data_IF_966469584954
#
_entry.id   IF_966469584954
#
_cell.length_a   1.000
_cell.length_b   1.000
_cell.length_c   1.000
_cell.angle_alpha   90.00
_cell.angle_beta   90.00
_cell.angle_gamma   90.00
#
_symmetry.space_group_name_H-M   'P 1'
#
loop_
_entity.id
_entity.type
_entity.pdbx_description
1 polymer ?
#
# COMPACT_ATOMS: atom_id res chain seq x y z
N UNK A 1 -43.81 51.86 -9.77
CA UNK A 1 -42.71 52.12 -8.43
C UNK A 1 -42.18 50.94 -8.74
N UNK A 2 -40.97 50.31 -8.46
CA UNK A 2 -40.04 49.09 -8.34
C UNK A 2 -40.00 48.85 -6.60
N UNK A 3 -40.23 47.73 -5.89
CA UNK A 3 -40.32 47.54 -5.29
C UNK A 3 -39.16 46.44 -5.04
N UNK A 4 -37.83 46.22 -3.91
CA UNK A 4 -37.05 45.91 -3.81
C UNK A 4 -36.67 44.56 -3.64
N UNK A 5 -36.04 43.62 -4.33
CA UNK A 5 -35.08 41.98 -3.32
C UNK A 5 -35.47 41.93 -1.66
N UNK A 6 -36.05 40.54 -1.62
CA UNK A 6 -35.98 39.83 -0.59
C UNK A 6 -34.75 39.29 -0.48
N UNK A 7 -34.00 39.89 0.66
CA UNK A 7 -32.47 39.60 1.60
C UNK A 7 -32.65 38.05 1.91
N UNK A 8 -31.82 36.67 1.74
CA UNK A 8 -32.21 35.74 2.41
C UNK A 8 -31.31 36.24 3.36
N UNK A 9 -31.43 36.56 5.06
CA UNK A 9 -30.51 36.23 5.95
C UNK A 9 -29.93 34.51 6.22
N UNK A 10 -28.70 34.37 6.00
CA UNK A 10 -27.66 33.22 6.76
C UNK A 10 -27.91 33.49 8.17
N UNK A 11 -28.12 32.57 8.40
CA UNK A 11 -28.31 32.72 10.05
C UNK A 11 -26.35 31.94 10.69
N UNK A 12 -25.78 32.94 10.96
CA UNK A 12 -24.61 32.48 11.34
C UNK A 12 -24.42 32.51 12.90
N UNK A 13 -24.44 31.19 13.70
CA UNK A 13 -24.29 31.70 15.14
C UNK A 13 -23.57 29.80 15.50
N UNK A 14 -22.79 29.83 15.55
CA UNK A 14 -21.82 28.98 16.86
C UNK A 14 -20.96 28.24 15.79
N UNK A 15 -19.51 28.30 15.21
CA UNK A 15 -18.65 27.94 15.11
C UNK A 15 -17.74 28.30 16.36
N UNK A 16 -17.08 27.53 17.44
CA UNK A 16 -16.36 27.61 18.87
C UNK A 16 -14.94 27.95 18.06
N UNK A 17 -14.23 28.92 19.24
CA UNK A 17 -13.06 29.13 19.18
C UNK A 17 -12.07 28.56 18.60
N UNK A 18 -11.85 29.28 17.15
CA UNK A 18 -10.19 28.30 16.47
C UNK A 18 -9.54 30.27 17.00
N UNK A 19 -8.57 29.68 18.07
CA UNK A 19 -7.73 31.13 18.37
C UNK A 19 -6.21 30.11 17.44
N UNK A 20 -6.02 30.93 16.37
CA UNK A 20 -4.78 30.14 15.75
C UNK A 20 -4.45 31.80 15.76
N UNK A 21 -2.72 31.71 16.57
CA UNK A 21 -1.89 32.81 16.68
C UNK A 21 -1.68 33.14 15.58
N UNK A 22 -2.13 33.77 14.57
CA UNK A 22 -1.34 34.62 13.82
C UNK A 22 -0.07 35.70 13.80
N UNK A 23 0.87 35.15 14.14
CA UNK A 23 1.81 36.08 14.12
C UNK A 23 1.89 37.40 12.55
N UNK A 24 1.19 38.62 13.28
CA UNK A 24 1.12 39.78 11.95
C UNK A 24 2.74 39.97 11.45
N UNK A 25 2.99 39.60 10.43
CA UNK A 25 4.14 39.54 9.16
C UNK A 25 3.49 40.94 8.04
N UNK A 26 3.61 41.95 8.19
CA UNK A 26 3.89 42.91 7.00
C UNK A 26 4.61 42.46 5.37
N UNK A 27 3.97 41.60 4.75
CA UNK A 27 5.16 41.48 4.13
C UNK A 27 4.45 42.30 2.89
N UNK A 28 4.81 42.98 1.97
CA UNK A 28 4.65 43.84 0.73
C UNK A 28 4.70 42.71 -0.46
N UNK A 29 3.66 42.62 -1.32
CA UNK A 29 3.88 41.90 -2.21
C UNK A 29 4.33 42.44 -3.61
N UNK A 30 5.88 41.72 -3.34
CA UNK A 30 6.84 41.76 -4.32
C UNK A 30 6.85 40.40 -5.48
N UNK A 31 5.97 41.08 -6.57
CA UNK A 31 6.08 40.16 -7.85
C UNK A 31 7.64 39.69 -8.27
N UNK A 32 7.77 38.44 -7.48
CA UNK A 32 8.84 38.00 -8.33
C UNK A 32 9.33 37.42 -9.87
N UNK A 33 10.21 37.87 -10.15
CA UNK A 33 10.41 38.02 -12.01
C UNK A 33 10.94 36.01 -12.14
N UNK A 34 10.20 35.79 -13.18
CA UNK A 34 10.40 34.29 -13.38
C UNK A 34 11.64 33.59 -13.22
N UNK A 35 12.17 33.05 -12.53
CA UNK A 35 14.04 32.61 -12.45
C UNK A 35 13.83 31.83 -14.21
N UNK A 36 15.00 31.83 -14.47
CA UNK A 36 15.34 31.03 -15.92
C UNK A 36 15.12 29.31 -15.27
N UNK A 37 14.64 29.07 -16.47
CA UNK A 37 14.14 27.23 -16.07
C UNK A 37 15.44 27.09 -16.62
N UNK A 38 16.23 26.02 -15.07
CA UNK A 38 17.08 25.31 -15.25
C UNK A 38 17.03 24.35 -16.82
N UNK A 39 18.42 24.86 -18.10
CA UNK A 39 18.39 23.93 -19.02
C UNK A 39 18.46 22.44 -18.59
N UNK A 40 17.76 21.20 -19.05
CA UNK A 40 17.92 19.92 -19.01
C UNK A 40 19.45 19.17 -19.14
N UNK A 41 19.72 18.93 -17.71
CA UNK A 41 20.83 18.31 -17.37
C UNK A 41 21.04 16.98 -18.66
N UNK A 42 21.92 16.29 -19.56
CA UNK A 42 21.94 16.17 -20.44
C UNK A 42 21.97 14.31 -19.91
N UNK A 43 20.88 13.92 -20.19
CA UNK A 43 20.28 12.30 -20.17
C UNK A 43 21.78 11.26 -19.63
N UNK A 44 22.16 11.10 -18.94
CA UNK A 44 23.43 9.77 -19.10
C UNK A 44 23.51 8.45 -20.04
N UNK A 45 24.03 8.58 -20.78
CA UNK A 45 24.44 7.79 -21.71
C UNK A 45 24.22 5.91 -20.62
N UNK A 46 23.47 5.30 -21.70
CA UNK A 46 23.50 4.10 -21.34
C UNK A 46 24.85 3.40 -21.15
N UNK A 47 25.45 2.93 -19.79
CA UNK A 47 26.35 2.11 -19.88
C UNK A 47 26.46 0.87 -20.90
N UNK A 48 27.03 0.46 -21.71
CA UNK A 48 27.04 -0.47 -22.57
C UNK A 48 26.88 -2.04 -21.69
N UNK A 49 25.84 -2.36 -22.28
CA UNK A 49 25.48 -3.93 -22.23
C UNK A 49 26.72 -4.94 -21.68
N UNK A 50 27.17 -5.70 -20.76
CA UNK A 50 27.94 -6.82 -20.53
C UNK A 50 27.51 -7.53 -22.21
N UNK A 51 28.77 -7.47 -22.59
CA UNK A 51 28.70 -8.82 -23.48
C UNK A 51 28.55 -9.99 -23.33
N UNK A 52 27.80 -10.77 -23.79
CA UNK A 52 26.67 -11.83 -23.05
C UNK A 52 28.29 -12.70 -23.65
N UNK A 53 28.33 -13.38 -22.14
CA UNK A 53 29.58 -14.56 -21.68
C UNK A 53 29.22 -15.66 -22.97
N UNK A 54 30.44 -16.12 -23.88
CA UNK A 54 30.45 -17.22 -24.74
C UNK A 54 29.31 -18.26 -23.96
N UNK A 55 28.62 -18.77 -24.90
CA UNK A 55 27.77 -19.83 -24.54
C UNK A 55 28.87 -21.26 -24.25
N UNK A 56 28.66 -21.60 -23.14
CA UNK A 56 30.16 -22.83 -22.72
C UNK A 56 29.84 -23.98 -24.18
N UNK A 57 31.04 -24.24 -25.15
CA UNK A 57 30.82 -24.85 -25.78
C UNK A 57 30.39 -26.72 -25.42
N UNK A 58 29.28 -27.01 -26.05
CA UNK A 58 28.76 -28.58 -25.65
C UNK A 58 30.52 -29.06 -25.41
N UNK A 59 29.78 -29.89 -23.73
CA UNK A 59 31.16 -30.82 -23.47
C UNK A 59 31.36 -31.97 -24.65
N UNK A 60 32.55 -32.27 -25.23
CA UNK A 60 32.37 -33.30 -26.37
C UNK A 60 31.65 -34.42 -25.55
N UNK A 61 30.90 -35.06 -26.28
CA UNK A 61 30.83 -36.54 -26.31
C UNK A 61 31.13 -37.25 -25.88
N UNK A 62 31.55 -38.31 -25.31
CA UNK A 62 32.45 -39.12 -24.75
C UNK A 62 32.80 -39.71 -25.91
N UNK A 63 33.80 -40.50 -26.32
CA UNK A 63 34.08 -41.50 -27.89
C UNK A 63 33.63 -42.37 -27.45
N UNK A 64 32.54 -43.15 -28.32
CA UNK A 64 32.22 -44.24 -29.34
C UNK A 64 33.00 -45.34 -29.06
N UNK A 65 33.43 -45.65 -27.70
CA UNK A 65 34.80 -46.89 -28.31
C UNK A 65 34.14 -47.91 -27.85
N UNK A 66 33.43 -48.57 -29.23
CA UNK A 66 33.25 -49.52 -29.65
C UNK A 66 34.63 -50.71 -29.51
N UNK A 67 35.01 -51.08 -28.69
CA UNK A 67 35.94 -52.26 -28.81
C UNK A 67 35.12 -53.81 -28.31
N UNK A 68 35.02 -54.53 -28.12
CA UNK A 68 34.81 -55.77 -27.85
C UNK A 68 35.87 -56.46 -26.76
N UNK A 69 35.04 -56.75 -25.96
CA UNK A 69 36.72 -57.24 -24.57
C UNK A 69 35.98 -57.93 -23.73
N UNK A 70 35.26 -58.69 -23.28
CA UNK A 70 34.41 -58.59 -21.94
C UNK A 70 34.95 -58.40 -20.39
N UNK A 71 34.63 -57.42 -19.56
CA UNK A 71 35.02 -57.59 -18.22
C UNK A 71 33.66 -56.99 -17.66
N UNK A 72 32.54 -56.95 -17.00
CA UNK A 72 31.40 -56.51 -16.94
C UNK A 72 32.05 -56.25 -15.82
N UNK A 73 32.07 -54.50 -15.81
CA UNK A 73 32.31 -53.33 -14.35
C UNK A 73 31.12 -52.51 -14.55
N UNK A 74 30.01 -53.33 -13.98
CA UNK A 74 28.85 -52.39 -13.96
C UNK A 74 29.07 -50.98 -13.15
N UNK A 75 29.81 -50.24 -12.30
CA UNK A 75 29.86 -49.50 -11.34
C UNK A 75 29.89 -47.89 -11.47
N UNK A 76 30.51 -47.17 -12.63
CA UNK A 76 31.07 -45.87 -12.16
C UNK A 76 30.53 -45.04 -13.04
N UNK A 77 29.43 -45.42 -14.18
CA UNK A 77 28.56 -44.66 -14.95
C UNK A 77 27.10 -43.92 -14.60
N UNK A 78 26.35 -45.33 -13.90
CA UNK A 78 25.39 -45.79 -13.18
C UNK A 78 25.38 -44.72 -12.27
N UNK A 79 26.59 -45.08 -10.88
CA UNK A 79 26.67 -44.50 -9.76
C UNK A 79 26.76 -43.01 -9.78
N UNK A 80 27.15 -42.26 -11.02
CA UNK A 80 27.32 -40.57 -11.15
C UNK A 80 26.01 -40.10 -11.76
N UNK A 81 25.36 -40.78 -12.80
CA UNK A 81 23.88 -40.31 -13.06
C UNK A 81 22.79 -40.70 -12.29
N UNK A 82 22.80 -41.81 -11.32
CA UNK A 82 22.02 -41.65 -9.98
C UNK A 82 22.25 -40.41 -9.09
N UNK A 83 23.63 -40.27 -8.76
CA UNK A 83 23.70 -38.68 -8.06
C UNK A 83 23.46 -37.89 -8.62
N UNK A 84 23.78 -37.27 -9.83
CA UNK A 84 22.88 -36.30 -10.53
C UNK A 84 21.65 -36.37 -10.34
N UNK A 85 21.22 -37.44 -10.57
CA UNK A 85 19.67 -36.81 -10.41
C UNK A 85 19.19 -36.94 -9.23
N UNK A 86 19.74 -37.38 -8.03
CA UNK A 86 19.33 -37.19 -6.76
C UNK A 86 19.35 -35.80 -6.21
N UNK A 87 20.45 -34.96 -6.52
CA UNK A 87 20.85 -33.85 -6.62
C UNK A 87 19.78 -32.96 -6.97
N UNK A 88 19.14 -33.56 -8.19
CA UNK A 88 18.13 -32.30 -9.01
C UNK A 88 16.80 -33.14 -8.02
N UNK A 89 16.65 -34.07 -7.78
CA UNK A 89 15.19 -34.27 -6.56
C UNK A 89 15.27 -33.41 -6.05
N UNK A 90 16.42 -33.40 -5.08
CA UNK A 90 16.61 -32.77 -3.84
C UNK A 90 16.47 -31.31 -4.13
N UNK A 91 17.01 -30.19 -4.88
CA UNK A 91 16.99 -28.99 -5.50
C UNK A 91 15.39 -29.18 -5.80
N UNK A 92 14.71 -29.30 -6.76
CA UNK A 92 13.12 -30.10 -6.73
C UNK A 92 12.27 -29.49 -5.53
N UNK A 93 12.74 -30.45 -4.62
CA UNK A 93 11.81 -30.30 -3.37
C UNK A 93 12.39 -29.24 -2.26
N UNK A 94 13.15 -28.50 -2.12
CA UNK A 94 13.33 -27.63 -1.66
C UNK A 94 13.15 -26.39 -2.40
N UNK A 95 12.50 -25.74 -3.65
CA UNK A 95 11.73 -25.41 -4.43
C UNK A 95 10.61 -25.46 -3.89
N UNK A 96 9.97 -26.93 -3.82
CA UNK A 96 8.67 -26.78 -3.97
C UNK A 96 8.47 -26.73 -2.38
N UNK A 97 9.33 -26.52 -1.22
CA UNK A 97 8.73 -26.49 -0.12
C UNK A 97 8.90 -24.93 0.16
N UNK A 98 9.83 -24.20 -0.43
CA UNK A 98 9.56 -22.58 -0.20
C UNK A 98 8.52 -22.07 -1.01
N UNK A 99 7.99 -23.00 -2.37
CA UNK A 99 6.49 -22.41 -2.38
C UNK A 99 5.15 -22.90 -1.49
N UNK A 100 5.34 -23.83 -1.24
CA UNK A 100 4.41 -23.39 0.04
C UNK A 100 4.00 -22.91 0.79
N UNK A 101 5.10 -21.99 0.51
CA UNK A 101 4.83 -20.64 1.96
C UNK A 101 4.60 -19.34 1.33
N UNK A 102 3.86 -19.42 -0.08
CA UNK A 102 3.91 -18.25 -0.60
C UNK A 102 2.36 -17.49 -0.41
N UNK A 103 1.38 -18.03 -0.13
CA UNK A 103 0.05 -17.33 0.92
C UNK A 103 0.87 -16.97 2.14
N UNK A 104 1.02 -17.21 2.96
CA UNK A 104 1.90 -16.56 3.81
C UNK A 104 2.75 -15.21 3.95
N UNK A 105 3.77 -15.66 3.10
CA UNK A 105 4.79 -14.62 2.84
C UNK A 105 4.48 -13.50 2.21
N UNK A 106 3.54 -13.85 0.86
CA UNK A 106 2.73 -12.89 0.24
C UNK A 106 1.80 -11.44 1.24
N UNK A 107 1.02 -12.86 1.53
CA UNK A 107 -0.06 -11.84 2.77
C UNK A 107 0.62 -11.32 3.85
N UNK A 108 1.99 -10.86 4.24
CA UNK A 108 2.27 -10.22 5.65
C UNK A 108 2.70 -8.42 4.69
N UNK A 109 2.51 -8.66 3.19
CA UNK A 109 2.55 -7.61 2.84
C UNK A 109 1.52 -6.78 2.16
N UNK A 110 0.09 -6.99 2.59
CA UNK A 110 -0.77 -6.60 2.54
C UNK A 110 -0.81 -5.32 2.28
N UNK A 111 -0.48 -4.73 3.42
CA UNK A 111 -0.36 -3.47 2.88
C UNK A 111 0.96 -2.51 2.32
N UNK A 112 1.87 -3.32 1.45
CA UNK A 112 3.25 -3.08 1.18
C UNK A 112 2.87 -2.97 -0.28
N UNK A 113 1.66 -3.40 -1.11
CA UNK A 113 1.29 -3.58 -2.41
C UNK A 113 3.08 -3.50 -3.84
N UNK A 114 3.92 -2.77 -3.10
CA UNK A 114 5.13 -2.25 -3.46
C UNK A 114 6.28 -3.99 -3.38
N UNK A 115 6.35 -3.70 -2.15
CA UNK A 115 6.74 -5.45 -1.61
C UNK A 115 6.18 -6.59 -2.00
N UNK A 116 4.80 -6.50 -2.17
CA UNK A 116 4.27 -7.58 -2.61
C UNK A 116 3.72 -7.92 -3.81
N UNK A 117 4.14 -7.05 -4.94
CA UNK A 117 4.00 -7.18 -6.29
C UNK A 117 5.37 -7.98 -6.33
N UNK A 118 6.67 -7.33 -6.24
CA UNK A 118 7.70 -8.02 -6.30
C UNK A 118 8.02 -9.47 -5.28
N UNK A 119 7.64 -9.54 -4.45
CA UNK A 119 7.49 -10.85 -4.10
C UNK A 119 6.43 -11.78 -4.50
N UNK A 120 5.37 -11.40 -5.23
CA UNK A 120 4.50 -12.88 -6.29
C UNK A 120 5.04 -12.83 -7.41
N UNK A 121 5.82 -11.53 -7.94
CA UNK A 121 6.56 -12.23 -9.01
C UNK A 121 7.76 -12.82 -9.14
N UNK A 122 8.43 -12.96 -8.09
CA UNK A 122 9.33 -13.70 -7.58
C UNK A 122 8.78 -15.95 -7.24
N UNK A 123 7.88 -15.91 -6.82
CA UNK A 123 7.06 -16.88 -7.02
C UNK A 123 6.50 -17.36 -8.08
N UNK A 124 6.17 -16.67 -8.16
CA UNK A 124 5.18 -17.06 -10.17
C UNK A 124 6.64 -17.39 -11.11
N UNK A 125 7.80 -17.04 -10.68
CA UNK A 125 8.63 -17.17 -11.97
C UNK A 125 9.65 -18.36 -11.55
N UNK A 126 9.68 -18.55 -10.02
CA UNK A 126 10.03 -20.18 -9.22
C UNK A 126 8.87 -21.17 -9.88
N UNK A 127 7.52 -20.85 -9.78
CA UNK A 127 6.57 -21.65 -10.04
C UNK A 127 6.60 -22.26 -11.34
N UNK A 128 7.20 -21.64 -12.28
CA UNK A 128 7.11 -21.75 -13.47
C UNK A 128 8.72 -23.04 -13.95
N UNK A 129 9.46 -22.48 -13.26
CA UNK A 129 10.73 -23.29 -12.84
C UNK A 129 10.33 -24.98 -12.43
N UNK A 130 9.71 -25.19 -11.40
CA UNK A 130 9.04 -25.79 -10.74
C UNK A 130 8.32 -26.77 -11.61
N UNK A 131 7.26 -26.16 -12.47
CA UNK A 131 6.44 -26.85 -13.38
C UNK A 131 7.12 -27.59 -14.89
N UNK A 132 8.45 -26.89 -15.10
CA UNK A 132 9.13 -27.39 -16.40
C UNK A 132 9.83 -28.44 -15.92
N UNK A 133 9.36 -29.46 -16.37
CA UNK A 133 10.07 -30.72 -16.55
C UNK A 133 11.32 -31.00 -16.95
N UNK A 134 11.95 -30.17 -17.85
CA UNK A 134 12.91 -29.70 -18.78
C UNK A 134 13.86 -29.24 -18.08
N UNK A 135 13.44 -28.76 -16.48
CA UNK A 135 14.70 -27.53 -15.80
C UNK A 135 15.53 -28.30 -15.28
N UNK A 136 16.70 -27.54 -15.45
CA UNK A 136 18.27 -28.09 -15.50
C UNK A 136 18.52 -28.24 -13.78
N UNK A 137 19.39 -28.93 -13.13
CA UNK A 137 19.57 -29.03 -11.58
C UNK A 137 19.92 -26.86 -11.40
N UNK A 138 21.00 -26.34 -12.39
CA UNK A 138 21.11 -25.12 -12.10
C UNK A 138 19.89 -24.12 -12.12
N UNK A 139 19.45 -24.49 -13.07
CA UNK A 139 17.89 -23.45 -13.25
C UNK A 139 17.52 -23.42 -11.90
N UNK A 140 17.34 -24.77 -11.32
CA UNK A 140 16.76 -25.17 -9.94
C UNK A 140 16.89 -24.47 -8.90
N UNK A 141 18.04 -23.94 -8.54
CA UNK A 141 18.86 -24.00 -7.71
C UNK A 141 18.96 -22.20 -7.83
N UNK A 142 19.21 -21.60 -9.18
CA UNK A 142 19.18 -20.29 -9.18
C UNK A 142 17.68 -20.15 -9.07
N UNK A 143 16.55 -20.80 -9.49
CA UNK A 143 15.18 -20.27 -9.33
C UNK A 143 15.12 -20.22 -7.46
N UNK A 144 16.08 -21.47 -7.22
CA UNK A 144 15.64 -21.42 -5.26
C UNK A 144 16.31 -20.46 -4.70
N UNK A 145 17.46 -19.57 -5.26
CA UNK A 145 18.26 -19.03 -4.49
C UNK A 145 17.45 -17.52 -4.70
N UNK A 146 17.14 -17.02 -6.30
CA UNK A 146 16.57 -16.01 -6.15
C UNK A 146 15.07 -15.78 -5.09
N UNK A 147 14.05 -16.84 -5.44
CA UNK A 147 13.29 -16.82 -4.67
C UNK A 147 13.71 -16.63 -2.82
N UNK A 148 14.29 -16.86 -2.69
CA UNK A 148 15.07 -17.16 -1.05
C UNK A 148 15.32 -15.41 -0.53
N UNK A 149 16.39 -15.33 -1.60
CA UNK A 149 17.03 -13.52 -1.97
C UNK A 149 15.49 -12.32 -1.77
N UNK A 150 14.75 -12.96 -2.44
CA UNK A 150 13.57 -12.14 -2.59
C UNK A 150 12.55 -11.98 -1.01
N UNK A 151 12.65 -13.21 -0.58
CA UNK A 151 11.71 -13.25 0.52
C UNK A 151 12.70 -12.50 1.68
N UNK A 152 14.05 -12.89 1.66
CA UNK A 152 14.88 -11.79 2.76
C UNK A 152 14.67 -10.69 2.64
N UNK A 153 14.82 -9.93 1.34
CA UNK A 153 14.98 -8.96 0.83
C UNK A 153 13.43 -8.03 1.04
N UNK A 154 12.10 -8.66 1.20
CA UNK A 154 11.16 -8.25 1.14
C UNK A 154 11.10 -7.70 2.93
N UNK A 155 11.31 -8.82 3.47
CA UNK A 155 11.48 -8.78 5.03
C UNK A 155 12.31 -7.72 5.43
N UNK A 156 13.93 -7.32 4.71
CA UNK A 156 14.59 -6.19 5.29
C UNK A 156 13.82 -4.67 4.60
N UNK A 157 12.97 -4.62 3.30
CA UNK A 157 12.26 -3.46 2.70
C UNK A 157 11.02 -3.42 3.72
N UNK A 158 10.61 -3.73 4.16
CA UNK A 158 9.55 -3.67 5.34
C UNK A 158 10.21 -2.68 6.31
N UNK A 159 11.26 -3.16 6.82
CA UNK A 159 11.54 -2.96 8.38
C UNK A 159 12.44 -1.66 7.90
N UNK A 160 13.07 -1.61 6.58
CA UNK A 160 13.42 -0.04 6.54
C UNK A 160 12.57 0.85 5.78
N UNK A 161 11.31 0.61 5.32
CA UNK A 161 10.45 1.31 5.21
C UNK A 161 9.74 2.05 6.40
N UNK A 162 9.73 1.29 7.29
CA UNK A 162 8.54 1.15 8.49
C UNK A 162 9.61 2.32 9.26
N UNK A 163 11.01 2.09 9.14
CA UNK A 163 11.75 3.25 10.34
C UNK A 163 12.14 4.38 9.41
N UNK A 164 12.10 4.97 8.23
CA UNK A 164 11.81 5.91 7.42
C UNK A 164 10.91 6.42 7.70
N UNK A 165 9.35 6.06 7.64
CA UNK A 165 8.40 6.55 7.81
C UNK A 165 7.10 6.39 9.18
N UNK A 166 8.43 5.78 10.35
CA UNK A 166 7.54 5.54 11.49
C UNK A 166 6.45 6.55 12.15
N UNK A 167 6.00 8.03 11.59
CA UNK A 167 5.05 8.95 11.53
C UNK A 167 3.80 8.55 10.75
N UNK A 168 3.77 8.16 9.63
CA UNK A 168 3.28 7.63 8.68
C UNK A 168 3.00 5.97 9.21
N UNK A 169 3.37 5.03 9.60
CA UNK A 169 3.27 3.69 9.71
C UNK A 169 1.94 3.98 10.83
N UNK A 170 2.34 5.09 12.09
CA UNK A 170 1.85 5.18 12.96
C UNK A 170 0.33 5.60 12.94
N UNK A 171 0.19 6.36 11.64
CA UNK A 171 -0.71 7.31 11.56
C UNK A 171 -1.81 6.18 10.54
N UNK A 172 -1.34 5.74 10.12
CA UNK A 172 -1.97 4.60 8.87
C UNK A 172 -2.63 3.18 9.87
N UNK A 173 -1.92 3.20 11.01
CA UNK A 173 -2.34 2.44 11.89
C UNK A 173 -3.33 2.51 12.53
N UNK A 174 -3.65 3.69 12.98
CA UNK A 174 -4.54 4.51 13.66
C UNK A 174 -5.91 4.41 13.25
N UNK A 175 -5.32 5.27 11.68
CA UNK A 175 -6.67 5.25 10.83
C UNK A 175 -7.19 3.74 10.35
N UNK A 176 -6.48 2.80 10.35
CA UNK A 176 -6.65 1.41 9.75
C UNK A 176 -8.02 0.77 11.36
N UNK A 177 -7.38 1.68 12.31
CA UNK A 177 -8.21 0.82 13.61
C UNK A 177 -9.36 1.82 13.55
N UNK A 178 -9.59 3.37 13.81
CA UNK A 178 -10.45 3.74 13.38
C UNK A 178 -11.77 3.88 12.37
N UNK A 179 -11.32 3.31 11.13
CA UNK A 179 -12.61 2.96 10.17
C UNK A 179 -13.64 1.62 10.67
N UNK A 180 -13.12 0.64 12.03
CA UNK A 180 -13.39 -0.16 12.05
C UNK A 180 -15.41 0.40 13.07
N UNK A 181 -14.76 1.65 13.27
CA UNK A 181 -16.01 1.84 13.61
C UNK A 181 -17.04 2.46 12.85
N UNK A 182 -16.67 2.63 11.41
CA UNK A 182 -17.96 3.11 10.63
C UNK A 182 -19.22 2.21 10.23
N UNK A 183 -19.47 1.32 10.53
CA UNK A 183 -20.87 0.88 10.79
C UNK A 183 -21.67 1.28 11.84
N UNK A 184 -21.54 0.90 13.02
CA UNK A 184 -21.83 1.56 14.15
C UNK A 184 -22.03 2.95 14.49
N UNK A 185 -20.99 3.76 13.78
CA UNK A 185 -21.31 5.09 14.03
C UNK A 185 -22.73 5.74 12.83
N UNK A 186 -22.44 5.20 11.73
CA UNK A 186 -23.48 5.64 10.11
C UNK A 186 -24.73 4.84 10.57
N UNK A 187 -24.91 4.01 11.75
CA UNK A 187 -25.89 3.38 11.60
C UNK A 187 -26.87 3.97 12.78
N UNK A 188 -26.22 4.36 13.66
CA UNK A 188 -26.59 5.50 14.93
C UNK A 188 -27.16 6.67 14.01
N UNK A 189 -26.73 7.19 12.86
CA UNK A 189 -27.05 8.70 12.63
C UNK A 189 -28.23 8.09 11.36
N UNK A 190 -28.99 7.09 11.61
CA UNK A 190 -29.97 6.96 10.68
C UNK A 190 -31.37 8.21 10.66
N UNK A 191 -31.50 8.54 12.11
CA UNK A 191 -32.10 9.76 12.80
C UNK A 191 -32.09 10.99 11.55
N UNK A 192 -33.24 11.49 11.11
CA UNK A 192 -33.34 12.77 9.88
C UNK A 192 -32.54 13.96 10.41
N UNK A 193 -32.58 14.21 11.99
CA UNK A 193 -32.02 15.47 12.13
C UNK A 193 -30.30 15.06 12.12
N UNK A 194 -29.79 13.58 12.02
CA UNK A 194 -28.35 13.59 12.10
C UNK A 194 -27.96 13.64 10.67
N UNK A 195 -28.48 13.91 9.69
CA UNK A 195 -28.33 14.09 8.47
C UNK A 195 -26.98 14.72 7.95
N UNK A 196 -26.46 16.02 8.36
CA UNK A 196 -25.30 16.60 8.49
C UNK A 196 -24.35 16.04 8.93
N UNK A 197 -24.08 15.43 10.28
CA UNK A 197 -23.28 14.79 10.68
C UNK A 197 -22.92 13.33 10.05
N UNK A 198 -24.16 12.89 9.40
CA UNK A 198 -23.54 11.89 8.14
C UNK A 198 -23.20 11.48 7.57
N UNK A 199 -23.53 12.84 6.54
CA UNK A 199 -23.06 13.00 5.40
C UNK A 199 -21.28 13.28 5.64
N UNK A 200 -21.14 14.44 6.73
CA UNK A 200 -19.70 14.54 6.88
C UNK A 200 -18.82 13.21 7.26
N UNK A 201 -19.56 12.28 7.48
CA UNK A 201 -18.57 11.35 8.29
C UNK A 201 -18.48 10.40 7.38
N UNK A 202 -19.59 10.07 6.51
CA UNK A 202 -19.44 9.37 5.14
C UNK A 202 -18.39 9.56 4.34
N UNK A 203 -18.12 10.71 3.91
CA UNK A 203 -17.10 11.96 3.38
C UNK A 203 -15.25 11.41 3.68
N UNK A 204 -15.68 11.31 5.01
CA UNK A 204 -14.06 11.06 5.36
C UNK A 204 -13.98 9.82 5.60
N UNK A 205 -15.01 8.53 6.29
CA UNK A 205 -14.50 7.62 5.86
C UNK A 205 -14.49 6.66 4.30
N UNK A 206 -14.88 8.12 3.37
CA UNK A 206 -14.70 7.12 2.03
C UNK A 206 -13.02 7.35 1.89
N UNK A 207 -12.52 9.13 1.80
CA UNK A 207 -11.18 9.30 2.37
C UNK A 207 -10.39 8.27 2.60
N UNK A 208 -11.03 7.78 4.01
CA UNK A 208 -9.86 6.70 4.81
C UNK A 208 -10.24 5.82 4.00
N UNK A 209 -11.16 4.93 3.40
CA UNK A 209 -11.23 3.84 2.27
C UNK A 209 -10.14 4.13 1.23
N UNK A 210 -10.28 5.01 0.77
CA UNK A 210 -9.64 5.66 -0.58
C UNK A 210 -7.85 5.18 -0.23
N UNK A 211 -7.75 5.94 0.87
CA UNK A 211 -5.98 5.72 1.89
C UNK A 211 -5.51 4.20 1.84
N UNK A 212 -6.73 3.68 2.56
CA UNK A 212 -6.26 2.06 2.72
C UNK A 212 -5.98 1.38 1.76
N UNK A 213 -7.21 1.79 0.72
CA UNK A 213 -6.92 1.06 -0.95
C UNK A 213 -5.44 1.02 -1.45
N UNK A 214 -4.97 2.08 -1.28
CA UNK A 214 -3.78 2.47 -1.96
C UNK A 214 -2.68 1.96 -1.21
N UNK A 215 -2.79 1.33 -0.39
CA UNK A 215 -1.94 0.91 0.72
C UNK A 215 -0.88 2.02 1.33
N UNK A 216 -0.10 1.34 2.25
CA UNK A 216 0.72 1.95 2.74
C UNK A 216 1.89 2.47 2.38
N UNK A 217 2.40 1.14 1.22
CA UNK A 217 3.15 1.46 0.91
C UNK A 217 2.65 0.96 -0.81
N UNK A 218 2.03 1.86 -1.91
CA UNK A 218 1.61 1.52 -3.14
C UNK A 218 2.64 1.35 -4.14
N UNK A 219 2.18 0.47 -5.02
CA UNK A 219 2.95 -0.22 -6.21
C UNK A 219 3.53 0.61 -7.00
N UNK A 220 2.99 2.38 -7.26
CA UNK A 220 3.64 3.18 -7.86
C UNK A 220 5.31 3.37 -7.14
N UNK A 221 4.71 3.13 -5.94
CA UNK A 221 6.13 3.68 -5.03
C UNK A 221 5.49 4.90 -4.63
N UNK A 222 4.80 5.81 -4.80
CA UNK A 222 4.24 7.16 -4.21
C UNK A 222 3.40 7.04 -3.06
N UNK A 223 4.30 7.26 -1.83
CA UNK A 223 3.68 6.83 -0.41
C UNK A 223 2.85 8.03 0.11
N UNK A 224 1.66 7.45 1.01
CA UNK A 224 0.69 8.61 1.51
C UNK A 224 1.25 9.43 2.33
N UNK A 225 0.50 11.25 1.97
CA UNK A 225 1.23 12.10 2.28
C UNK A 225 0.90 11.56 4.35
N UNK A 226 1.85 12.05 5.31
CA UNK A 226 1.29 11.69 6.31
C UNK A 226 0.16 12.86 6.99
N UNK A 227 -0.07 13.82 6.81
CA UNK A 227 -0.98 15.04 7.54
C UNK A 227 -2.33 14.43 6.33
N UNK A 228 -2.42 14.18 5.81
CA UNK A 228 -3.26 13.82 4.96
C UNK A 228 -3.91 12.34 5.44
N UNK A 229 -3.14 11.48 6.00
CA UNK A 229 -3.41 10.40 6.68
C UNK A 229 -3.91 10.57 7.76
N UNK A 230 -3.38 11.60 8.71
CA UNK A 230 -3.39 12.45 10.36
C UNK A 230 -4.54 13.24 10.01
N UNK A 231 -5.27 14.13 9.22
CA UNK A 231 -5.97 14.87 8.94
C UNK A 231 -7.66 14.04 9.17
N UNK A 232 -7.35 12.86 8.13
CA UNK A 232 -8.54 11.77 7.79
C UNK A 232 -8.90 10.79 9.43
N UNK A 233 -7.82 10.62 9.91
CA UNK A 233 -7.59 9.93 11.07
C UNK A 233 -8.32 10.61 12.55
N UNK A 234 -7.76 12.15 12.55
CA UNK A 234 -8.02 12.89 13.31
C UNK A 234 -9.54 12.99 13.51
N UNK A 235 -10.37 13.56 11.99
CA UNK A 235 -12.10 13.65 12.45
C UNK A 235 -12.71 12.58 12.78
N UNK A 236 -12.15 10.82 12.07
CA UNK A 236 -12.88 9.96 12.22
C UNK A 236 -12.44 9.69 13.98
N UNK A 237 -11.18 9.81 14.75
CA UNK A 237 -11.27 9.11 15.99
C UNK A 237 -11.99 10.56 16.62
N UNK A 238 -12.05 12.06 16.38
CA UNK A 238 -12.86 12.90 17.01
C UNK A 238 -14.08 12.63 16.95
N UNK A 239 -14.57 12.34 15.68
CA UNK A 239 -16.45 11.78 15.74
C UNK A 239 -16.62 10.67 16.70
N UNK A 240 -15.76 10.04 16.66
CA UNK A 240 -15.85 8.14 17.88
C UNK A 240 -16.39 8.75 19.26
N UNK A 241 -15.41 9.98 19.55
CA UNK A 241 -15.16 10.30 20.91
C UNK A 241 -16.50 11.55 21.10
N UNK A 242 -16.79 12.14 19.87
CA UNK A 242 -18.18 12.98 20.21
C UNK A 242 -19.19 13.10 19.40
N UNK A 243 -19.77 11.82 18.83
CA UNK A 243 -20.76 11.48 18.17
C UNK A 243 -22.01 11.48 18.97
N UNK A 244 -22.05 11.11 20.05
CA UNK A 244 -23.15 11.32 21.18
C UNK A 244 -23.55 12.77 21.49
N UNK A 245 -22.28 13.47 21.75
CA UNK A 245 -22.65 15.15 22.03
C UNK A 245 -23.51 15.76 20.59
N UNK A 246 -22.76 15.28 19.81
CA UNK A 246 -23.23 15.83 18.17
C UNK A 246 -24.42 15.65 18.24
N UNK A 247 -25.02 14.68 18.58
CA UNK A 247 -26.49 14.20 18.38
C UNK A 247 -27.46 14.97 19.08
N UNK A 248 -26.82 15.14 20.83
CA UNK A 248 -28.05 15.73 21.16
C UNK A 248 -27.66 17.31 20.91
N UNK A 249 -26.92 17.72 20.29
CA UNK A 249 -26.44 19.15 19.80
C UNK A 249 -27.81 19.16 18.65
N UNK A 250 -27.97 18.71 17.94
CA UNK A 250 -28.60 18.34 16.23
C UNK A 250 -30.01 17.86 17.26
N UNK A 251 -30.34 17.20 18.04
CA UNK A 251 -32.09 16.99 18.85
C UNK A 251 -32.48 18.52 19.68
N UNK A 252 -31.29 19.33 19.82
CA UNK A 252 -31.79 20.62 20.69
C UNK A 252 -32.33 21.55 19.41
N UNK A 253 -30.90 21.66 18.50
CA UNK A 253 -31.51 22.48 17.29
C UNK A 253 -32.54 22.09 16.35
N UNK A 254 -33.20 21.00 16.27
CA UNK A 254 -34.55 20.68 15.86
C UNK A 254 -35.65 20.92 16.75
N UNK A 255 -35.58 20.35 18.22
CA UNK A 255 -36.73 20.81 18.88
C UNK A 255 -36.40 21.59 19.46
N UNK A 256 -35.69 22.80 19.74
CA UNK A 256 -35.73 23.93 20.89
C UNK A 256 -35.49 25.04 19.39
N UNK A 257 -35.16 24.82 18.79
CA UNK A 257 -35.06 26.21 18.08
C UNK A 257 -35.69 25.97 16.32
N UNK A 258 -35.90 24.62 15.75
CA UNK A 258 -36.39 24.85 14.28
C UNK A 258 -37.84 24.72 14.43
N UNK A 259 -38.52 23.97 15.56
CA UNK A 259 -39.86 23.53 16.29
C UNK A 259 -40.70 24.52 16.35
N UNK A 260 -40.13 25.93 17.31
CA UNK A 260 -40.60 26.64 17.82
C UNK A 260 -40.91 27.84 16.90
N UNK A 261 -41.65 28.27 16.62
CA UNK A 261 -42.17 29.36 16.39
C UNK A 261 -42.66 30.42 17.15
N UNK A 262 -42.47 31.95 16.63
CA UNK A 262 -42.06 33.01 17.29
C UNK A 262 -43.74 32.84 17.17
N UNK A 263 -43.89 32.84 18.42
CA UNK A 263 -45.29 33.53 18.89
C UNK A 263 -45.41 34.97 19.71
N UNK A 264 -45.83 35.58 18.52
CA UNK A 264 -46.11 37.41 18.49
C UNK A 264 -47.48 37.55 19.61
N UNK A 265 -48.12 36.66 20.27
CA UNK A 265 -48.57 37.00 21.79
C UNK A 265 -47.95 36.93 22.89
N UNK A 266 -46.56 36.47 23.04
CA UNK A 266 -45.87 36.51 23.89
C UNK A 266 -44.63 37.99 24.06
N UNK A 267 -44.74 38.88 22.59
CA UNK A 267 -43.87 39.90 23.16
C UNK A 267 -45.42 40.88 23.05
N UNK A 268 -45.46 41.28 24.43
CA UNK A 268 -46.30 42.13 24.90
C UNK A 268 -45.45 43.04 25.68
#
# INVERSE_FOLDING_TARGET
>A
MKRKNILKFVSLLGIGSFVMLAAASCTTSVNPTPNPTPNPTPNPTPNPTPNPTPNPTPNPNPPSGGMTGGDTNPGDGQGMMNAAAKELADAKAALTSLLSSKNQKVGLYSDYAKIQNTLTAAYTTAEQTSQNSSATLEQVKNATSTLQTTIDAAASDKNDFNNQNADLVSAYTSLKDAVKSETTNLEGLSHANYTAIKDNLTTYYGKAKDILTATLYPASGEIPKVDAVKVVNNFITNANSNIEQWKNNANMLSDSFLKKTLDKQQFK
#
